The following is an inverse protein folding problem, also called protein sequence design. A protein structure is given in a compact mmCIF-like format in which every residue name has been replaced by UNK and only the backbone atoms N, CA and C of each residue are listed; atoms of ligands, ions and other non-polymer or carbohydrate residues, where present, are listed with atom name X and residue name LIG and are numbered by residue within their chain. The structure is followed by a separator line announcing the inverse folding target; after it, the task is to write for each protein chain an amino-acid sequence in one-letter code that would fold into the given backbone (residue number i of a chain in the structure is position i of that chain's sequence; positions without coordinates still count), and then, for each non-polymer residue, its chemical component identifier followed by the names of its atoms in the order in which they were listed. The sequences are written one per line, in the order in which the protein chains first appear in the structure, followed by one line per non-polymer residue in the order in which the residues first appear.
data_IF_155575478510
#
_entry.id   IF_155575478510
#
_cell.length_a   1.000
_cell.length_b   1.000
_cell.length_c   1.000
_cell.angle_alpha   90.00
_cell.angle_beta   90.00
_cell.angle_gamma   90.00
#
_symmetry.space_group_name_H-M   'P 1'
#
loop_
_entity.id
_entity.type
_entity.pdbx_description
1 polymer ?
#
# COMPACT_ATOMS: atom_id res chain seq x y z
N UNK A 1 -6.39 -21.88 6.03
CA UNK A 1 -5.98 -20.42 6.59
C UNK A 1 -6.83 -20.31 7.45
N UNK A 2 -6.03 -19.86 8.66
CA UNK A 2 -6.93 -19.08 9.43
C UNK A 2 -7.57 -17.80 9.29
N UNK A 3 -8.95 -17.64 9.82
CA UNK A 3 -9.83 -16.50 9.40
C UNK A 3 -9.25 -15.62 11.10
N UNK A 4 -8.81 -14.83 10.58
CA UNK A 4 -8.52 -14.00 11.31
C UNK A 4 -10.08 -12.20 11.67
N UNK A 5 -10.37 -12.30 12.59
CA UNK A 5 -11.66 -10.97 13.20
C UNK A 5 -10.93 -10.03 12.90
N UNK A 6 -11.57 -8.98 11.76
CA UNK A 6 -10.92 -7.77 12.38
C UNK A 6 -10.98 -7.40 13.07
N UNK A 7 -10.21 -6.29 14.18
CA UNK A 7 -10.65 -5.67 15.66
C UNK A 7 -11.10 -4.62 14.89
N UNK A 8 -12.27 -4.16 16.09
CA UNK A 8 -12.55 -2.77 15.88
C UNK A 8 -11.51 -1.48 15.46
N UNK A 9 -12.01 -0.98 14.75
CA UNK A 9 -11.25 0.64 13.65
C UNK A 9 -11.61 1.58 14.77
N UNK A 10 -10.91 2.15 15.49
CA UNK A 10 -10.49 2.93 16.82
C UNK A 10 -11.37 4.38 15.73
N UNK A 11 -10.92 4.28 14.27
CA UNK A 11 -11.54 5.67 13.48
C UNK A 11 -13.15 5.82 13.09
N UNK A 12 -13.61 4.98 12.54
CA UNK A 12 -14.93 4.28 12.67
C UNK A 12 -16.16 4.27 13.68
N UNK A 13 -17.01 5.20 13.49
CA UNK A 13 -18.24 5.37 14.54
C UNK A 13 -19.21 3.70 14.65
N UNK A 14 -19.39 3.61 13.25
CA UNK A 14 -20.11 2.26 13.42
C UNK A 14 -19.46 0.75 13.13
N UNK A 15 -20.55 0.14 13.62
CA UNK A 15 -20.38 -1.31 14.10
C UNK A 15 -21.13 -2.30 12.91
N UNK A 16 -20.48 -2.82 11.78
CA UNK A 16 -21.47 -4.06 11.51
C UNK A 16 -21.11 -5.28 12.73
N UNK A 17 -22.32 -5.93 12.95
CA UNK A 17 -22.35 -7.10 13.37
C UNK A 17 -23.34 -7.94 12.91
N UNK A 18 -23.18 -9.26 11.93
CA UNK A 18 -23.53 -10.55 11.09
C UNK A 18 -24.36 -11.04 12.26
N UNK A 19 -25.61 -11.00 11.59
CA UNK A 19 -26.63 -11.67 12.58
C UNK A 19 -26.43 -13.28 11.21
N UNK A 20 -25.61 -14.29 12.33
CA UNK A 20 -25.65 -15.60 11.68
C UNK A 20 -24.29 -15.84 11.38
N UNK A 21 -23.44 -16.40 9.93
CA UNK A 21 -21.95 -16.88 9.43
C UNK A 21 -21.80 -15.45 8.86
N UNK A 22 -20.71 -14.57 9.00
CA UNK A 22 -20.50 -13.21 8.08
C UNK A 22 -20.37 -14.20 6.87
N UNK A 23 -20.50 -13.58 5.57
CA UNK A 23 -20.09 -13.72 4.47
C UNK A 23 -18.72 -13.97 3.82
N UNK A 24 -18.19 -15.06 3.11
CA UNK A 24 -16.94 -15.30 2.82
C UNK A 24 -16.52 -14.09 2.29
N UNK A 25 -15.30 -13.85 3.01
CA UNK A 25 -14.48 -12.57 2.83
C UNK A 25 -13.54 -13.09 1.37
N UNK A 26 -14.37 -12.12 0.17
CA UNK A 26 -13.59 -12.23 -1.40
C UNK A 26 -12.30 -11.10 -1.44
N UNK A 27 -11.55 -11.63 -2.22
CA UNK A 27 -10.56 -10.48 -2.57
C UNK A 27 -11.06 -9.10 -3.36
N UNK A 28 -10.94 -7.49 -3.20
CA UNK A 28 -11.25 -6.99 -3.85
C UNK A 28 -10.32 -6.20 -4.03
N UNK A 29 -10.21 -5.11 -5.45
CA UNK A 29 -9.18 -4.18 -5.55
C UNK A 29 -9.81 -3.44 -5.89
N UNK A 30 -9.46 -1.53 -5.36
CA UNK A 30 -9.42 -0.81 -5.02
C UNK A 30 -9.04 0.14 -6.04
N UNK A 31 -9.21 0.32 -7.09
CA UNK A 31 -7.99 1.15 -7.93
C UNK A 31 -8.20 2.60 -7.41
N UNK A 32 -6.94 3.17 -7.00
CA UNK A 32 -6.78 4.35 -5.99
C UNK A 32 -6.73 5.44 -7.67
N UNK A 33 -7.30 6.68 -8.10
CA UNK A 33 -6.83 7.51 -8.49
C UNK A 33 -6.59 9.00 -7.95
N UNK A 34 -6.96 8.85 -6.59
CA UNK A 34 -6.90 10.41 -5.79
C UNK A 34 -6.00 10.59 -5.34
N UNK A 35 -4.68 9.61 -5.06
CA UNK A 35 -3.44 10.41 -4.67
C UNK A 35 -2.84 11.16 -5.89
N UNK A 36 -2.45 11.99 -5.10
CA UNK A 36 -1.37 13.44 -5.45
C UNK A 36 -0.02 13.07 -5.45
N UNK A 37 0.76 12.51 -4.69
CA UNK A 37 1.87 12.35 -4.47
C UNK A 37 2.12 10.97 -4.34
N UNK A 38 3.46 10.15 -4.71
CA UNK A 38 3.44 8.96 -4.56
C UNK A 38 4.68 8.49 -3.73
N UNK A 39 5.36 9.44 -4.06
CA UNK A 39 6.75 9.24 -2.79
C UNK A 39 6.56 10.08 -1.19
N UNK A 40 6.51 8.89 0.12
CA UNK A 40 6.15 9.22 1.13
C UNK A 40 8.17 9.47 1.85
N UNK A 41 7.82 10.93 2.02
CA UNK A 41 8.74 11.16 3.53
C UNK A 41 9.01 11.02 4.14
N UNK A 42 9.70 9.76 5.18
CA UNK A 42 9.90 9.28 6.29
C UNK A 42 11.47 10.33 7.25
N UNK A 43 11.38 10.52 8.51
CA UNK A 43 11.85 11.29 9.05
C UNK A 43 11.52 10.95 10.71
N UNK A 44 11.50 9.04 11.14
CA UNK A 44 11.60 8.19 11.46
C UNK A 44 13.50 7.84 12.08
N UNK A 45 14.31 8.39 12.97
CA UNK A 45 15.87 7.93 13.47
C UNK A 45 15.59 6.59 13.36
N UNK A 46 14.55 5.61 13.56
CA UNK A 46 14.80 4.46 13.92
C UNK A 46 15.10 3.75 12.07
N UNK A 47 14.81 4.38 11.36
CA UNK A 47 14.82 3.72 9.84
C UNK A 47 15.83 4.56 8.75
N UNK A 48 16.51 3.58 8.23
CA UNK A 48 18.13 4.44 7.38
C UNK A 48 17.34 4.62 6.05
N UNK A 49 16.37 5.06 5.94
CA UNK A 49 15.92 6.00 4.53
C UNK A 49 15.40 7.11 4.68
N UNK A 50 15.07 7.66 3.94
CA UNK A 50 13.93 9.36 4.08
C UNK A 50 12.83 8.86 3.33
N UNK A 51 13.09 8.43 1.93
CA UNK A 51 12.06 8.15 0.73
C UNK A 51 11.29 7.11 0.85
N UNK A 52 10.53 6.56 0.57
CA UNK A 52 9.68 5.21 0.12
C UNK A 52 8.03 5.79 -0.97
N UNK A 53 8.17 4.45 -1.67
CA UNK A 53 6.80 4.56 -2.66
C UNK A 53 6.23 3.14 -1.96
N UNK A 54 4.74 2.90 -1.99
CA UNK A 54 4.00 2.35 -2.02
C UNK A 54 3.03 1.89 -2.68
N UNK A 55 3.30 1.49 -3.95
CA UNK A 55 2.07 1.02 -4.99
C UNK A 55 1.04 0.57 -4.74
N UNK A 56 0.85 0.04 -3.56
CA UNK A 56 -0.36 -0.77 -3.06
C UNK A 56 -0.80 -0.25 -1.92
N UNK A 57 -1.85 -0.86 -1.07
CA UNK A 57 -1.83 -0.97 0.27
C UNK A 57 -2.88 -2.09 0.50
N UNK A 58 -2.45 -2.49 1.42
CA UNK A 58 -2.86 -4.25 2.16
C UNK A 58 -1.96 -4.96 1.36
N UNK A 59 -1.67 -6.30 1.64
CA UNK A 59 -0.70 -7.19 1.10
C UNK A 59 -1.04 -8.62 1.34
N UNK A 60 -1.68 -9.75 0.37
CA UNK A 60 -2.02 -10.96 0.63
C UNK A 60 -1.29 -11.83 0.72
N UNK A 61 -0.31 -11.31 1.04
CA UNK A 61 0.79 -12.73 1.87
C UNK A 61 0.24 -13.23 3.58
N UNK A 62 -0.50 -12.35 3.78
CA UNK A 62 -0.79 -12.21 5.16
C UNK A 62 -0.66 -12.91 6.45
N UNK A 63 0.77 -11.97 5.96
CA UNK A 63 1.81 -12.28 7.44
C UNK A 63 0.97 -11.78 9.18
N UNK A 64 1.26 -12.86 9.74
CA UNK A 64 0.54 -12.63 11.18
C UNK A 64 0.98 -11.55 12.26
N UNK A 65 2.21 -11.18 11.96
CA UNK A 65 3.18 -10.23 12.66
C UNK A 65 3.49 -9.23 11.46
N UNK A 66 2.50 -8.80 10.74
CA UNK A 66 3.02 -7.56 9.74
C UNK A 66 2.88 -6.41 10.58
N UNK A 67 3.29 -5.37 10.69
CA UNK A 67 2.97 -4.30 11.20
C UNK A 67 2.42 -2.94 11.00
N UNK A 68 2.45 -3.34 9.30
CA UNK A 68 1.68 -2.10 8.68
C UNK A 68 0.27 -2.52 8.73
N UNK A 69 -0.13 -3.62 8.92
CA UNK A 69 -1.64 -4.08 9.54
C UNK A 69 -2.72 -2.78 10.04
N UNK A 70 -2.30 -2.10 10.92
CA UNK A 70 -2.61 -0.99 11.45
C UNK A 70 -3.08 -0.12 10.61
N UNK A 71 -2.43 0.55 9.20
CA UNK A 71 -2.36 1.13 8.22
C UNK A 71 -3.45 1.25 7.59
N UNK A 72 -4.27 -0.14 7.17
CA UNK A 72 -5.38 0.25 6.70
C UNK A 72 -6.86 0.32 7.63
N UNK A 73 -6.57 0.56 8.68
CA UNK A 73 -7.25 1.76 9.21
C UNK A 73 -7.87 3.18 9.00
N UNK A 74 -6.83 3.92 8.28
CA UNK A 74 -7.01 4.95 7.97
C UNK A 74 -7.14 4.85 6.57
N UNK A 75 -7.60 3.52 5.97
CA UNK A 75 -8.66 3.94 4.50
C UNK A 75 -10.17 3.73 5.47
N UNK A 76 -10.42 2.96 6.73
CA UNK A 76 -11.84 2.77 6.72
C UNK A 76 -11.93 1.16 6.91
N UNK A 77 -10.90 0.54 7.24
CA UNK A 77 -11.28 -0.94 6.77
C UNK A 77 -10.39 -1.59 7.84
N UNK A 78 -10.58 -2.78 8.07
CA UNK A 78 -10.01 -3.53 9.51
C UNK A 78 -8.57 -4.14 9.29
N UNK A 79 -7.74 -3.91 10.20
CA UNK A 79 -6.26 -4.54 10.17
C UNK A 79 -6.41 -5.88 10.61
N UNK A 80 -7.07 -6.87 10.36
CA UNK A 80 -7.25 -8.39 10.23
C UNK A 80 -7.39 -8.80 9.11
N UNK A 81 -8.62 -9.25 8.45
CA UNK A 81 -8.80 -10.25 7.08
C UNK A 81 -8.87 -8.86 6.20
N UNK A 82 -9.58 -7.52 6.47
CA UNK A 82 -9.44 -6.89 5.14
C UNK A 82 -8.00 -6.49 4.65
N UNK A 83 -7.20 -6.08 5.43
CA UNK A 83 -5.50 -6.17 5.29
C UNK A 83 -5.11 -7.23 4.03
N UNK A 84 -5.45 -8.34 4.33
CA UNK A 84 -5.26 -9.50 3.39
C UNK A 84 -5.90 -9.48 2.31
N UNK A 85 -7.12 -9.07 2.18
CA UNK A 85 -8.65 -9.34 0.90
C UNK A 85 -8.86 -8.03 -0.17
N UNK A 86 -8.68 -6.65 0.80
CA UNK A 86 -8.74 -5.40 0.45
C UNK A 86 -7.98 -4.89 -0.26
N UNK A 87 -7.43 -4.73 -1.20
CA UNK A 87 -6.15 -4.06 -1.73
C UNK A 87 -6.88 -2.76 -2.42
N UNK A 88 -5.70 -2.23 -2.11
CA UNK A 88 -5.99 -0.78 -3.33
C UNK A 88 -4.86 -0.59 -3.68
N UNK A 89 -4.99 -0.40 -5.27
CA UNK A 89 -3.72 -0.07 -6.37
C UNK A 89 -3.84 1.50 -6.67
N UNK A 90 -2.81 1.99 -6.71
CA UNK A 90 -2.33 3.09 -7.02
C UNK A 90 -1.90 3.44 -8.48
N UNK A 91 -3.13 3.02 -9.58
CA UNK A 91 -3.34 3.02 -10.67
C UNK A 91 -2.33 4.31 -11.53
N UNK A 92 -2.13 5.29 -10.87
CA UNK A 92 -1.32 6.22 -10.89
C UNK A 92 -0.35 6.15 -10.91
N UNK A 93 0.31 5.37 -9.97
CA UNK A 93 1.67 5.33 -9.30
C UNK A 93 2.96 5.85 -10.10
N UNK A 94 3.09 5.46 -11.58
CA UNK A 94 4.33 5.49 -12.28
C UNK A 94 4.00 7.21 -13.17
N UNK A 95 3.13 7.21 -12.71
CA UNK A 95 3.05 8.64 -13.26
C UNK A 95 2.95 10.21 -12.51
N UNK A 96 2.83 9.70 -11.15
CA UNK A 96 3.17 10.32 -10.43
C UNK A 96 4.47 10.27 -9.71
N UNK A 97 5.01 10.21 -9.87
CA UNK A 97 6.52 9.15 -10.01
C UNK A 97 6.88 9.89 -10.62
N UNK A 98 7.15 9.73 -12.36
CA UNK A 98 7.41 10.35 -13.00
C UNK A 98 7.75 12.27 -12.96
N UNK A 99 6.16 12.66 -12.53
CA UNK A 99 6.59 14.04 -12.06
C UNK A 99 7.19 14.37 -11.13
N UNK A 100 6.70 13.27 -10.05
CA UNK A 100 7.80 13.86 -8.73
C UNK A 100 9.43 13.93 -8.79
N UNK A 101 9.99 13.16 -9.81
CA UNK A 101 11.64 12.98 -10.30
C UNK A 101 12.10 14.13 -11.13
N UNK A 102 11.17 14.73 -12.19
CA UNK A 102 11.22 16.03 -12.70
C UNK A 102 11.24 17.17 -11.89
N UNK A 103 10.82 17.43 -10.91
CA UNK A 103 10.47 18.20 -9.91
C UNK A 103 12.47 19.08 -10.39
N UNK A 104 12.73 20.25 -9.97
CA UNK A 104 13.99 20.63 -9.67
C UNK A 104 14.45 20.46 -8.01
N UNK A 105 13.40 20.40 -7.30
CA UNK A 105 13.36 19.82 -5.66
C UNK A 105 13.57 18.39 -5.54
N UNK A 106 14.21 17.79 -6.48
CA UNK A 106 14.44 16.25 -6.33
C UNK A 106 15.77 16.30 -6.54
N UNK A 107 16.78 15.15 -5.57
CA UNK A 107 17.75 15.57 -5.40
C UNK A 107 18.79 14.04 -5.71
N UNK A 108 17.53 12.95 -6.31
CA UNK A 108 18.08 11.73 -6.72
C UNK A 108 18.69 10.79 -4.85
N UNK A 109 17.38 11.04 -4.66
CA UNK A 109 18.37 10.49 -2.94
C UNK A 109 17.10 8.76 -3.15
N UNK A 110 17.33 8.16 -2.36
CA UNK A 110 16.85 6.44 -2.48
C UNK A 110 15.75 6.55 -2.51
N UNK A 111 15.41 5.64 -3.05
CA UNK A 111 13.85 5.37 -3.40
C UNK A 111 13.69 4.07 -2.41
N UNK A 112 13.30 3.53 -1.70
CA UNK A 112 12.50 2.29 -1.42
C UNK A 112 11.51 2.13 -2.03
N UNK A 113 11.38 0.67 -2.26
CA UNK A 113 10.19 0.28 -3.14
C UNK A 113 8.97 -0.29 -1.29
N UNK A 114 8.04 -0.24 -1.33
CA UNK A 114 7.20 -0.81 0.01
C UNK A 114 7.59 -0.74 0.99
N UNK A 115 6.85 0.15 1.79
CA UNK A 115 6.89 -0.26 3.49
C UNK A 115 5.93 -0.83 4.14
N UNK A 116 4.75 -0.35 3.28
CA UNK A 116 3.35 -1.06 3.98
C UNK A 116 3.10 -1.62 3.87
N UNK A 117 3.13 -2.68 2.25
CA UNK A 117 2.78 -3.71 1.27
C UNK A 117 3.87 -4.00 0.80
N UNK A 118 3.96 -5.70 0.30
CA UNK A 118 4.84 -5.93 -0.27
C UNK A 118 5.06 -5.41 -1.82
N UNK A 119 5.89 -5.34 -2.55
CA UNK A 119 6.20 -4.94 -4.01
C UNK A 119 5.46 -5.78 -5.00
N UNK A 120 5.69 -7.19 -4.63
CA UNK A 120 5.56 -8.37 -6.01
C UNK A 120 4.18 -9.13 -5.24
N UNK A 121 3.38 -8.40 -4.37
CA UNK A 121 2.07 -9.45 -4.29
C UNK A 121 1.42 -9.79 -5.93
N UNK A 122 0.66 -10.67 -5.58
CA UNK A 122 0.03 -11.51 -7.13
C UNK A 122 -0.64 -10.78 -7.90
N UNK A 123 -0.91 -9.34 -7.53
CA UNK A 123 -2.09 -8.19 -7.91
C UNK A 123 -0.77 -7.81 -9.24
N UNK A 124 0.43 -7.56 -8.69
CA UNK A 124 1.32 -6.92 -9.45
C UNK A 124 1.71 -8.13 -10.82
N UNK A 125 1.22 -9.06 -11.07
CA UNK A 125 1.39 -9.53 -12.18
C UNK A 125 0.49 -9.08 -13.31
N UNK A 126 -0.60 -8.55 -13.07
CA UNK A 126 -1.87 -8.01 -13.78
C UNK A 126 -1.78 -6.31 -13.98
N UNK A 127 -1.04 -5.93 -13.03
CA UNK A 127 -0.93 -4.12 -12.81
C UNK A 127 0.60 -3.65 -13.21
N UNK A 128 0.99 -4.50 -12.72
CA UNK A 128 2.89 -4.13 -13.01
C UNK A 128 3.30 -2.79 -12.39
N UNK A 129 2.81 -2.29 -11.07
CA UNK A 129 2.86 -0.77 -11.01
C UNK A 129 4.14 -0.48 -10.36
N UNK A 130 4.58 -1.70 -9.54
CA UNK A 130 5.99 -1.94 -9.09
C UNK A 130 6.99 -1.75 -10.48
N UNK A 131 6.76 -2.59 -11.52
CA UNK A 131 7.88 -3.15 -12.38
C UNK A 131 7.63 -1.24 -13.22
N UNK A 132 6.29 -0.70 -13.67
CA UNK A 132 6.34 0.45 -14.19
C UNK A 132 7.21 1.79 -13.10
N UNK A 133 7.08 1.87 -12.25
CA UNK A 133 7.85 2.45 -11.89
C UNK A 133 9.57 2.12 -11.36
N UNK A 134 9.59 0.94 -11.39
CA UNK A 134 11.34 1.00 -11.23
C UNK A 134 11.53 1.04 -13.11
N UNK A 135 11.16 0.75 -14.03
CA UNK A 135 11.61 1.65 -15.15
C UNK A 135 11.46 3.28 -15.30
N UNK A 136 9.99 3.92 -14.55
CA UNK A 136 10.86 5.39 -14.36
C UNK A 136 11.79 5.50 -13.44
N UNK A 137 12.10 4.83 -12.66
CA UNK A 137 13.65 5.01 -11.67
C UNK A 137 14.52 4.86 -12.46
N UNK A 138 14.77 3.70 -13.43
CA UNK A 138 15.94 3.52 -14.59
C UNK A 138 16.46 4.90 -15.61
N UNK A 139 15.08 5.45 -16.14
CA UNK A 139 14.93 6.21 -16.84
C UNK A 139 15.20 7.61 -16.16
N UNK A 140 15.05 8.28 -14.91
CA UNK A 140 15.65 9.37 -14.37
C UNK A 140 17.04 9.27 -13.96
N UNK A 141 17.38 7.73 -14.11
CA UNK A 141 18.48 6.66 -13.20
C UNK A 141 19.06 7.51 -11.82
N UNK A 142 17.71 7.27 -11.12
CA UNK A 142 17.38 7.21 -9.97
C UNK A 142 17.65 5.80 -9.03
N UNK A 143 18.14 5.94 -7.62
CA UNK A 143 18.77 4.65 -7.36
C UNK A 143 17.44 4.22 -6.21
#
# INVERSE_FOLDING_TARGET
MHYVKNPPNPWLTERHEWIGEPPEARQEVFEETATRSIITHNNSPDIPFDYSINCYRGCTHACTYCFSRPTHEYLGFGAGTDFERKIVAKVRAPELLRAELMKKSWKGDWLIFSFTSDPYIPLEANYQLTRKCLEVCLEFRNP
#
